data_IF_323395965135
#
_entry.id   IF_323395965135
#
_cell.length_a   1.000
_cell.length_b   1.000
_cell.length_c   1.000
_cell.angle_alpha   90.00
_cell.angle_beta   90.00
_cell.angle_gamma   90.00
#
_symmetry.space_group_name_H-M   'P 1'
#
loop_
_entity.id
_entity.type
_entity.pdbx_description
1 polymer ?
#
# COMPACT_ATOMS: atom_id res chain seq x y z
N UNK A 1 -48.44 28.58 26.98
CA UNK A 1 -46.92 28.67 26.98
C UNK A 1 -46.40 27.47 26.43
N UNK A 2 -46.54 25.73 27.00
CA UNK A 2 -45.96 24.69 26.21
C UNK A 2 -46.91 24.53 24.92
N UNK A 3 -47.66 25.38 23.96
CA UNK A 3 -48.48 25.36 23.03
C UNK A 3 -47.26 25.83 22.37
N UNK A 4 -46.57 26.82 22.38
CA UNK A 4 -46.08 27.98 21.49
C UNK A 4 -44.05 27.07 21.76
N UNK A 5 -43.66 26.36 22.94
CA UNK A 5 -42.47 25.73 22.64
C UNK A 5 -42.39 24.84 21.84
N UNK A 6 -43.23 23.74 21.10
CA UNK A 6 -43.20 22.86 20.55
C UNK A 6 -42.70 23.51 19.02
N UNK A 7 -41.79 23.50 18.66
CA UNK A 7 -40.72 23.67 17.46
C UNK A 7 -41.35 22.48 16.46
N UNK A 8 -42.05 23.09 15.51
CA UNK A 8 -42.83 22.16 14.55
C UNK A 8 -41.76 21.78 13.04
N UNK A 9 -40.75 23.21 13.06
CA UNK A 9 -39.86 23.23 12.40
C UNK A 9 -38.50 22.62 12.91
N UNK A 10 -38.41 22.14 13.89
CA UNK A 10 -37.09 21.36 14.30
C UNK A 10 -37.01 19.71 13.43
N UNK A 11 -38.29 18.95 13.19
CA UNK A 11 -38.31 18.16 12.95
C UNK A 11 -37.81 17.95 11.38
N UNK A 12 -37.69 18.59 10.40
CA UNK A 12 -37.70 18.77 9.20
C UNK A 12 -36.18 19.10 8.81
N UNK A 13 -35.62 20.20 10.02
CA UNK A 13 -34.18 21.22 9.50
C UNK A 13 -33.25 20.17 9.43
N UNK A 14 -33.20 18.97 10.22
CA UNK A 14 -32.12 17.87 10.13
C UNK A 14 -32.28 17.26 8.63
N UNK A 15 -33.38 16.91 8.27
CA UNK A 15 -33.55 15.88 7.05
C UNK A 15 -33.35 16.18 6.35
N UNK A 16 -33.51 18.36 6.07
CA UNK A 16 -33.55 18.63 4.85
C UNK A 16 -32.17 18.74 4.27
N UNK A 17 -31.41 19.35 5.44
CA UNK A 17 -30.19 19.72 5.56
C UNK A 17 -29.34 18.88 5.19
N UNK A 18 -28.87 17.57 5.43
CA UNK A 18 -28.78 16.42 5.37
C UNK A 18 -28.92 15.48 3.96
N UNK A 19 -30.36 16.10 3.26
CA UNK A 19 -30.75 15.61 2.06
C UNK A 19 -29.99 16.65 1.04
N UNK A 20 -30.04 17.89 1.25
CA UNK A 20 -29.18 18.27 0.57
C UNK A 20 -27.95 18.23 0.18
N UNK A 21 -27.15 18.12 1.66
CA UNK A 21 -26.16 17.62 2.02
C UNK A 21 -24.92 16.92 0.82
N UNK A 22 -26.23 15.35 1.20
CA UNK A 22 -25.27 14.16 0.64
C UNK A 22 -25.74 15.03 -0.81
N UNK A 23 -27.16 15.46 -1.42
CA UNK A 23 -26.73 15.66 -3.14
C UNK A 23 -25.98 16.81 -3.89
N UNK A 24 -25.08 17.63 -2.54
CA UNK A 24 -24.06 18.34 -3.10
C UNK A 24 -23.08 17.12 -3.33
N UNK A 25 -22.80 16.58 -2.01
CA UNK A 25 -22.07 15.88 -1.86
C UNK A 25 -21.44 15.19 -3.49
N UNK A 26 -22.91 13.94 -3.26
CA UNK A 26 -23.01 13.52 -4.77
C UNK A 26 -22.12 13.83 -5.95
N UNK A 27 -22.60 15.41 -6.51
CA UNK A 27 -22.47 16.34 -7.52
C UNK A 27 -20.75 16.37 -7.73
N UNK A 28 -20.05 16.38 -6.26
CA UNK A 28 -19.13 16.53 -6.30
C UNK A 28 -17.97 14.94 -6.19
N UNK A 29 -18.82 13.96 -6.83
CA UNK A 29 -18.15 12.14 -6.52
C UNK A 29 -18.05 11.89 -5.23
N UNK A 30 -18.46 12.27 -3.98
CA UNK A 30 -18.63 12.17 -2.14
C UNK A 30 -19.75 11.34 -2.15
N UNK A 31 -19.93 10.17 -2.27
CA UNK A 31 -21.35 9.26 -1.52
C UNK A 31 -21.29 9.04 0.27
N UNK A 32 -22.45 9.39 0.62
CA UNK A 32 -22.50 9.26 1.90
C UNK A 32 -23.43 7.88 1.97
N UNK A 33 -22.86 7.11 3.18
CA UNK A 33 -24.15 6.22 3.51
C UNK A 33 -25.27 6.08 4.03
N UNK A 34 -24.45 7.14 5.30
CA UNK A 34 -25.76 7.50 6.31
C UNK A 34 -25.39 8.86 6.44
N UNK A 35 -26.28 9.36 7.02
CA UNK A 35 -26.47 10.75 7.79
C UNK A 35 -25.08 10.89 8.93
N UNK A 36 -25.27 10.30 9.43
CA UNK A 36 -24.12 10.71 10.56
C UNK A 36 -22.49 11.14 10.32
N UNK A 37 -22.59 10.18 9.56
CA UNK A 37 -21.17 10.48 8.70
C UNK A 37 -20.84 11.97 8.29
N UNK A 38 -22.05 12.86 7.67
CA UNK A 38 -21.94 14.11 7.32
C UNK A 38 -21.76 15.04 8.75
N UNK A 39 -21.92 14.36 9.84
CA UNK A 39 -21.79 15.20 11.11
C UNK A 39 -20.46 14.62 11.47
N UNK A 40 -20.40 13.33 12.23
CA UNK A 40 -19.12 12.87 12.29
C UNK A 40 -18.00 13.51 11.71
N UNK A 41 -17.95 13.74 10.34
CA UNK A 41 -17.08 14.47 9.70
C UNK A 41 -16.60 15.82 10.11
N UNK A 42 -17.45 16.15 10.59
CA UNK A 42 -17.45 18.14 11.14
C UNK A 42 -16.20 17.97 12.00
N UNK A 43 -15.82 16.65 13.16
CA UNK A 43 -14.75 16.74 14.24
C UNK A 43 -13.68 15.85 14.01
N UNK A 44 -13.90 15.54 13.15
CA UNK A 44 -12.58 14.64 12.60
C UNK A 44 -11.65 15.63 12.74
N UNK A 45 -10.34 15.07 14.10
CA UNK A 45 -8.88 15.74 13.65
C UNK A 45 -7.94 15.03 13.10
N UNK A 46 -7.68 13.84 12.66
CA UNK A 46 -6.95 12.20 12.31
C UNK A 46 -7.56 11.62 11.15
N UNK A 47 -7.02 11.82 9.65
CA UNK A 47 -7.12 10.98 8.97
C UNK A 47 -5.85 10.04 8.77
N UNK A 48 -6.76 8.91 8.95
CA UNK A 48 -5.81 7.12 8.54
C UNK A 48 -6.12 7.15 7.52
N UNK A 49 -4.71 6.99 6.64
CA UNK A 49 -4.94 6.73 5.29
C UNK A 49 -4.10 5.72 5.09
N UNK A 50 -4.50 4.30 4.22
CA UNK A 50 -4.09 3.55 3.61
C UNK A 50 -3.19 3.89 2.36
N UNK A 51 -1.64 3.24 1.84
CA UNK A 51 -1.14 3.96 0.84
C UNK A 51 -1.62 3.32 -0.68
N UNK A 52 -1.74 1.98 -0.37
CA UNK A 52 -1.65 1.59 -2.22
C UNK A 52 -3.17 1.81 -2.16
N UNK A 53 -3.18 2.01 -4.10
CA UNK A 53 -4.61 2.99 -4.31
C UNK A 53 -5.52 3.60 -3.16
N UNK A 54 -4.97 3.91 -2.82
CA UNK A 54 -5.75 5.40 -1.61
C UNK A 54 -4.36 6.67 -1.86
N UNK A 55 -3.52 6.39 -1.90
CA UNK A 55 -2.19 7.30 -2.09
C UNK A 55 -1.61 7.36 -3.41
N UNK A 56 -1.68 6.44 -3.22
CA UNK A 56 -1.13 6.10 -5.09
C UNK A 56 -1.95 5.74 -5.71
N UNK A 57 -1.67 4.95 -7.05
CA UNK A 57 -2.65 4.61 -8.31
C UNK A 57 -3.03 3.51 -8.31
N UNK A 58 -2.82 2.59 -6.86
CA UNK A 58 -2.97 1.47 -6.88
C UNK A 58 -2.82 0.83 -7.93
N UNK A 59 -1.54 0.87 -9.07
CA UNK A 59 -1.16 0.17 -10.45
C UNK A 59 0.58 0.04 -10.01
N UNK A 60 1.14 -1.09 -9.20
CA UNK A 60 2.68 -1.24 -9.01
C UNK A 60 2.77 -1.45 -10.38
N UNK A 61 3.70 -0.91 -10.48
CA UNK A 61 4.88 -1.16 -11.79
C UNK A 61 6.17 -1.63 -11.41
N UNK A 62 6.69 -2.75 -12.51
CA UNK A 62 8.50 -3.08 -12.67
C UNK A 62 9.09 -1.43 -12.76
N UNK A 63 10.41 -0.72 -11.96
CA UNK A 63 10.42 -0.22 -12.27
C UNK A 63 12.47 -0.13 -12.71
N UNK A 64 12.69 -1.30 -11.75
CA UNK A 64 14.20 -1.33 -11.70
C UNK A 64 14.33 -2.86 -11.80
N UNK A 65 15.38 -3.26 -12.67
CA UNK A 65 16.02 -4.80 -12.38
C UNK A 65 17.48 -4.81 -12.31
N UNK A 66 18.09 -5.25 -11.35
CA UNK A 66 19.38 -5.02 -10.88
C UNK A 66 19.88 -6.55 -11.11
N UNK A 67 20.43 -7.61 -12.26
CA UNK A 67 21.10 -8.87 -11.83
C UNK A 67 22.35 -8.56 -10.59
N UNK A 68 22.30 -9.63 -9.90
CA UNK A 68 23.87 -10.10 -9.53
C UNK A 68 24.63 -10.60 -10.47
N UNK A 69 26.33 -10.49 -9.78
CA UNK A 69 26.90 -10.85 -10.82
C UNK A 69 26.89 -12.57 -11.07
N UNK A 70 26.59 -12.48 -12.44
CA UNK A 70 26.97 -14.35 -12.79
C UNK A 70 25.52 -14.12 -13.46
N UNK A 71 24.66 -13.17 -13.39
CA UNK A 71 22.96 -13.55 -13.48
C UNK A 71 22.81 -12.59 -15.01
N UNK A 72 22.01 -12.74 -16.11
CA UNK A 72 21.60 -11.91 -16.80
C UNK A 72 20.20 -10.86 -16.49
N UNK A 73 19.92 -10.15 -16.87
CA UNK A 73 18.50 -9.19 -16.66
C UNK A 73 17.55 -9.56 -16.98
N UNK A 74 17.64 -10.79 -18.48
CA UNK A 74 16.71 -11.46 -18.54
C UNK A 74 16.02 -13.06 -17.66
N UNK A 75 17.16 -13.40 -17.02
CA UNK A 75 17.25 -14.59 -16.60
C UNK A 75 16.43 -14.51 -15.31
N UNK A 76 17.07 -13.38 -14.25
CA UNK A 76 16.15 -12.70 -13.34
C UNK A 76 15.36 -12.46 -13.54
N UNK A 77 14.82 -11.91 -14.41
CA UNK A 77 13.20 -11.46 -14.80
C UNK A 77 12.31 -12.58 -14.94
N UNK A 78 13.06 -13.49 -15.89
CA UNK A 78 12.11 -14.83 -15.73
C UNK A 78 12.00 -15.44 -14.53
N UNK A 79 12.91 -15.70 -13.80
CA UNK A 79 12.87 -16.40 -12.39
C UNK A 79 11.26 -15.98 -11.67
N UNK A 80 11.81 -14.00 -11.69
CA UNK A 80 10.61 -13.85 -10.57
C UNK A 80 9.52 -13.44 -11.39
N UNK A 81 9.33 -13.90 -12.49
CA UNK A 81 8.27 -13.65 -12.76
C UNK A 81 7.39 -15.48 -13.52
N UNK A 82 8.73 -16.74 -13.27
CA UNK A 82 7.73 -17.38 -12.95
C UNK A 82 7.57 -17.94 -12.04
N UNK A 83 7.67 -17.30 -10.54
CA UNK A 83 7.62 -17.80 -9.25
C UNK A 83 6.34 -16.82 -8.91
N UNK A 84 5.78 -16.08 -9.02
CA UNK A 84 4.93 -14.40 -9.32
C UNK A 84 3.99 -15.49 -9.86
N UNK A 85 3.96 -16.18 -10.86
CA UNK A 85 2.80 -16.45 -11.26
C UNK A 85 1.53 -17.25 -10.57
N UNK A 86 2.14 -17.50 -9.37
CA UNK A 86 1.72 -18.57 -7.85
C UNK A 86 0.93 -17.50 -7.41
N UNK A 87 1.18 -16.16 -7.30
CA UNK A 87 0.82 -15.21 -6.40
C UNK A 87 -0.40 -14.18 -6.52
N UNK A 88 -1.10 -13.74 -6.03
CA UNK A 88 -2.37 -13.46 -6.08
C UNK A 88 -2.20 -11.53 -5.89
N UNK A 89 -0.71 -11.55 -5.43
CA UNK A 89 -0.44 -10.02 -4.73
C UNK A 89 0.04 -9.24 -6.00
N UNK A 90 -0.46 -8.01 -5.79
CA UNK A 90 -0.42 -6.98 -6.97
C UNK A 90 1.00 -6.38 -7.19
N UNK A 91 2.21 -6.61 -6.33
CA UNK A 91 3.56 -6.56 -7.13
C UNK A 91 4.07 -8.16 -7.97
N UNK A 92 3.08 -9.26 -8.06
CA UNK A 92 3.17 -10.04 -8.35
C UNK A 92 3.05 -9.91 -9.85
N UNK A 93 1.63 -9.09 -10.51
CA UNK A 93 0.79 -9.05 -11.45
C UNK A 93 2.26 -8.09 -11.76
N UNK A 94 2.90 -7.06 -11.17
CA UNK A 94 3.91 -5.78 -11.93
C UNK A 94 4.61 -6.27 -12.00
N UNK A 95 5.35 -7.72 -11.66
CA UNK A 95 6.42 -8.46 -11.94
C UNK A 95 6.48 -8.84 -13.45
N UNK A 96 4.69 -9.58 -13.32
CA UNK A 96 4.61 -10.72 -14.37
C UNK A 96 4.09 -10.09 -15.69
N UNK A 97 3.35 -8.63 -15.18
CA UNK A 97 3.57 -7.94 -16.49
C UNK A 97 4.35 -7.22 -17.21
N UNK A 98 5.56 -6.50 -16.10
CA UNK A 98 6.80 -6.05 -16.41
C UNK A 98 7.60 -7.24 -17.41
N UNK A 99 7.78 -8.55 -17.06
CA UNK A 99 8.00 -10.05 -17.51
C UNK A 99 7.38 -10.13 -19.22
N UNK A 100 6.34 -9.87 -19.39
CA UNK A 100 5.44 -9.75 -20.35
C UNK A 100 5.97 -8.77 -21.73
N UNK A 101 5.72 -7.45 -21.25
CA UNK A 101 6.36 -5.82 -21.78
C UNK A 101 7.67 -6.28 -22.30
N UNK A 102 8.74 -6.88 -21.90
CA UNK A 102 10.54 -7.51 -22.14
C UNK A 102 10.35 -8.45 -22.81
N UNK A 103 9.08 -8.86 -23.00
CA UNK A 103 8.85 -10.56 -24.50
C UNK A 103 9.06 -11.66 -23.48
N UNK A 104 9.38 -11.51 -21.69
CA UNK A 104 9.88 -12.85 -21.46
C UNK A 104 8.66 -13.72 -21.18
N UNK A 105 8.50 -14.98 -21.12
CA UNK A 105 7.60 -16.16 -20.94
C UNK A 105 7.74 -16.65 -19.76
N UNK A 106 7.05 -16.64 -18.39
CA UNK A 106 7.30 -17.20 -17.86
C UNK A 106 6.98 -18.71 -17.67
N UNK A 107 7.52 -19.53 -16.84
CA UNK A 107 7.55 -20.90 -17.00
C UNK A 107 7.08 -21.48 -15.69
N UNK A 108 6.17 -22.89 -15.59
CA UNK A 108 5.31 -23.05 -14.44
C UNK A 108 6.47 -23.20 -13.24
N UNK A 109 6.06 -23.13 -12.52
CA UNK A 109 6.40 -23.41 -10.67
C UNK A 109 5.95 -24.50 -10.39
N UNK A 110 6.94 -25.64 -9.72
CA UNK A 110 6.74 -26.14 -9.18
C UNK A 110 7.36 -26.03 -7.27
N UNK A 111 6.24 -27.46 -6.32
CA UNK A 111 6.67 -26.92 -5.10
C UNK A 111 6.53 -25.40 -4.71
N UNK A 112 5.46 -24.41 -5.50
CA UNK A 112 5.25 -23.24 -4.54
C UNK A 112 4.61 -23.03 -3.74
N UNK A 113 5.53 -22.12 -2.64
CA UNK A 113 5.26 -21.67 -1.14
C UNK A 113 4.81 -20.18 -0.76
N UNK A 114 4.18 -19.91 -0.33
CA UNK A 114 3.88 -18.11 0.20
C UNK A 114 4.16 -18.28 1.88
N UNK A 115 5.22 -17.26 2.40
CA UNK A 115 5.45 -17.43 3.58
C UNK A 115 5.19 -15.71 3.61
N UNK A 116 3.89 -15.66 4.60
CA UNK A 116 3.32 -14.57 4.59
C UNK A 116 4.45 -13.18 5.78
N UNK A 117 4.09 -12.12 5.18
CA UNK A 117 5.26 -10.64 5.55
C UNK A 117 6.70 -11.80 4.97
N UNK A 118 7.44 -12.41 4.37
CA UNK A 118 8.34 -12.88 3.66
C UNK A 118 9.07 -12.99 2.09
N UNK A 119 7.59 -13.50 1.41
CA UNK A 119 8.27 -14.04 0.16
C UNK A 119 7.33 -15.12 -0.18
N UNK A 120 8.04 -15.32 -1.60
CA UNK A 120 7.67 -16.82 -2.19
C UNK A 120 8.72 -18.15 -2.35
N UNK A 121 8.65 -18.91 -2.32
CA UNK A 121 9.65 -19.90 -3.04
C UNK A 121 9.12 -21.12 -3.59
N UNK A 122 9.63 -21.81 -4.47
CA UNK A 122 9.64 -22.61 -5.55
C UNK A 122 10.46 -23.29 -6.78
N UNK A 123 10.50 -23.88 -7.38
CA UNK A 123 11.25 -24.63 -7.99
C UNK A 123 10.64 -24.67 -9.83
N UNK A 124 11.90 -23.69 -10.50
CA UNK A 124 11.73 -23.63 -11.86
C UNK A 124 12.86 -24.54 -12.84
N UNK A 125 12.30 -24.95 -13.36
CA UNK A 125 12.97 -25.85 -14.66
C UNK A 125 14.19 -26.39 -13.77
N UNK A 126 13.92 -26.82 -12.56
CA UNK A 126 14.80 -27.58 -11.78
C UNK A 126 15.28 -27.29 -10.59
N UNK A 127 15.65 -25.74 -10.53
CA UNK A 127 16.86 -24.60 -9.98
C UNK A 127 15.70 -24.64 -8.86
N UNK A 128 15.92 -24.25 -7.39
CA UNK A 128 15.49 -23.67 -6.26
C UNK A 128 15.25 -22.09 -6.63
N UNK A 129 14.64 -21.84 -6.87
CA UNK A 129 14.29 -19.92 -6.47
C UNK A 129 13.15 -19.67 -5.61
N UNK A 130 13.98 -18.19 -4.90
CA UNK A 130 13.54 -17.31 -3.75
C UNK A 130 13.17 -16.08 -4.55
N UNK A 131 11.55 -15.28 -4.11
CA UNK A 131 11.58 -13.91 -4.14
C UNK A 131 11.08 -13.46 -3.01
N UNK A 132 11.62 -12.31 -2.18
CA UNK A 132 11.07 -11.85 -1.29
C UNK A 132 11.94 -10.99 -0.41
N UNK A 133 11.75 -10.45 1.08
CA UNK A 133 12.73 -9.24 1.60
C UNK A 133 14.03 -10.36 1.94
N UNK A 134 14.94 -8.94 2.71
CA UNK A 134 15.66 -9.33 3.51
C UNK A 134 15.96 -10.38 4.35
N UNK A 135 14.49 -10.80 5.18
CA UNK A 135 14.01 -11.76 5.99
C UNK A 135 14.65 -13.15 5.48
N UNK A 136 13.63 -13.47 4.54
CA UNK A 136 13.44 -14.69 3.66
C UNK A 136 14.99 -15.12 3.24
N UNK A 137 16.17 -14.18 2.29
CA UNK A 137 16.99 -14.68 2.32
C UNK A 137 18.17 -15.06 3.20
N UNK A 138 17.80 -14.35 4.85
CA UNK A 138 18.59 -14.41 5.28
C UNK A 138 18.95 -16.09 6.36
N UNK A 139 17.15 -16.14 6.30
CA UNK A 139 16.27 -17.51 6.63
C UNK A 139 16.84 -19.05 5.71
N UNK A 140 16.94 -18.60 4.44
CA UNK A 140 17.73 -19.29 3.54
C UNK A 140 18.84 -19.35 3.24
N UNK A 141 19.91 -18.98 4.31
CA UNK A 141 21.70 -18.69 4.36
C UNK A 141 22.03 -18.45 3.29
N UNK A 142 21.22 -17.12 1.92
CA UNK A 142 21.59 -16.35 0.59
C UNK A 142 22.38 -15.34 1.33
N UNK A 143 23.93 -15.13 1.12
CA UNK A 143 24.45 -13.86 1.33
C UNK A 143 24.27 -12.89 0.19
N UNK A 144 23.53 -11.49 1.11
CA UNK A 144 23.12 -10.37 -0.62
C UNK A 144 24.23 -9.89 -0.77
N UNK A 145 25.35 -10.08 -0.79
CA UNK A 145 26.35 -9.34 -1.26
C UNK A 145 26.58 -7.62 -0.90
N UNK A 146 26.65 -7.01 -2.19
CA UNK A 146 26.51 -5.46 -2.34
C UNK A 146 24.81 -5.04 -2.90
N UNK A 147 23.83 -5.85 -2.67
CA UNK A 147 22.54 -5.63 -3.10
C UNK A 147 21.95 -4.88 -1.94
N UNK A 148 21.72 -5.16 -1.27
CA UNK A 148 21.32 -4.77 0.27
C UNK A 148 21.14 -3.28 0.01
N UNK A 149 22.60 -2.71 -0.06
CA UNK A 149 22.88 -1.18 -0.25
C UNK A 149 21.61 -0.68 -1.51
N UNK A 150 21.70 -1.17 -2.66
CA UNK A 150 21.14 -0.54 -3.66
C UNK A 150 19.25 -0.83 -3.32
N UNK A 151 19.12 -1.90 -2.97
CA UNK A 151 17.73 -2.23 -2.08
C UNK A 151 17.30 -0.78 -1.22
N UNK A 152 18.61 -0.69 -0.88
CA UNK A 152 17.98 0.98 0.27
C UNK A 152 17.87 1.90 0.26
N UNK A 153 18.60 2.79 -1.56
CA UNK A 153 18.51 3.53 -2.05
C UNK A 153 17.38 3.38 -2.86
N UNK A 154 17.42 2.30 -3.29
CA UNK A 154 15.66 2.07 -4.31
C UNK A 154 14.49 2.42 -2.98
N UNK A 155 14.23 2.09 -1.90
CA UNK A 155 13.71 2.01 -0.66
C UNK A 155 13.48 3.67 -0.31
N UNK A 156 14.75 4.56 -0.34
CA UNK A 156 14.75 6.01 -0.46
C UNK A 156 13.73 6.70 -1.12
N UNK A 157 13.91 6.08 -2.38
CA UNK A 157 13.10 6.34 -3.63
C UNK A 157 11.59 6.20 -3.82
N UNK A 158 11.43 5.49 -2.64
CA UNK A 158 9.29 4.81 -2.51
C UNK A 158 9.24 3.95 -3.23
N UNK A 159 10.73 3.26 -3.08
CA UNK A 159 10.39 2.05 -4.49
C UNK A 159 10.14 0.48 -3.08
N UNK A 160 9.62 -0.25 -3.73
CA UNK A 160 9.18 -1.58 -3.23
C UNK A 160 10.70 -2.74 -3.63
N UNK A 161 11.93 -2.71 -3.11
CA UNK A 161 12.91 -3.57 -3.57
C UNK A 161 12.68 -5.02 -3.31
N UNK A 162 12.75 -5.53 -3.68
CA UNK A 162 12.32 -7.51 -3.86
C UNK A 162 13.73 -8.17 -4.24
N UNK A 163 14.37 -9.54 -3.08
CA UNK A 163 15.34 -10.23 -3.58
C UNK A 163 15.23 -11.22 -4.45
N UNK A 164 15.86 -11.77 -5.40
CA UNK A 164 15.83 -13.01 -5.77
C UNK A 164 16.76 -13.46 -5.54
N UNK A 165 16.77 -15.22 -5.42
CA UNK A 165 17.97 -15.98 -5.42
C UNK A 165 17.39 -17.35 -6.20
N UNK A 166 18.33 -18.00 -6.96
CA UNK A 166 18.19 -19.21 -7.53
C UNK A 166 19.36 -20.23 -7.08
N UNK A 167 19.48 -21.51 -7.10
CA UNK A 167 20.31 -22.30 -6.85
C UNK A 167 21.19 -21.65 -5.24
N UNK A 168 20.92 -21.05 -4.17
CA UNK A 168 21.23 -20.86 -3.15
C UNK A 168 21.95 -19.64 -3.13
N UNK A 169 22.17 -19.12 -3.90
CA UNK A 169 22.60 -17.68 -4.63
C UNK A 169 21.84 -16.67 -5.02
N UNK A 170 22.34 -15.22 -4.46
CA UNK A 170 22.00 -14.01 -5.02
C UNK A 170 21.71 -14.30 -6.74
N UNK A 171 20.56 -13.92 -7.38
CA UNK A 171 20.22 -13.69 -8.40
C UNK A 171 20.27 -12.36 -8.98
N UNK A 172 19.81 -11.70 -7.83
CA UNK A 172 19.65 -10.29 -8.20
C UNK A 172 18.51 -9.38 -7.49
N UNK A 173 18.19 -8.39 -7.78
CA UNK A 173 16.89 -7.32 -7.26
C UNK A 173 15.75 -6.85 -8.28
N UNK A 174 14.99 -6.68 -7.91
CA UNK A 174 13.71 -6.17 -8.75
C UNK A 174 12.86 -4.97 -7.82
N UNK A 175 12.59 -3.76 -8.61
CA UNK A 175 12.11 -3.00 -7.85
C UNK A 175 10.79 -2.64 -8.10
N UNK A 176 9.76 -2.21 -7.22
CA UNK A 176 8.27 -2.40 -8.12
C UNK A 176 7.69 -0.74 -7.59
N UNK A 177 7.01 0.33 -8.20
CA UNK A 177 7.05 1.61 -7.27
C UNK A 177 5.40 1.51 -7.85
N UNK A 178 4.30 2.08 -7.22
CA UNK A 178 3.19 2.87 -7.05
C UNK A 178 2.92 4.13 -7.51
N UNK A 179 2.86 4.17 -8.31
CA UNK A 179 3.28 6.38 -8.28
C UNK A 179 1.74 6.73 -7.65
N UNK A 180 2.67 7.56 -6.61
CA UNK A 180 1.72 8.80 -6.44
C UNK A 180 0.25 9.44 -7.13
N UNK A 181 -0.56 9.50 -6.61
CA UNK A 181 -1.69 10.15 -7.53
C UNK A 181 -1.51 11.73 -7.79
N UNK A 182 -1.59 12.35 -9.03
CA UNK A 182 -1.13 13.69 -9.02
C UNK A 182 -1.80 14.89 -7.90
N UNK A 183 -3.11 14.38 -7.42
CA UNK A 183 -4.05 15.07 -6.86
C UNK A 183 -3.77 14.94 -5.04
N UNK A 184 -2.73 13.77 -4.58
CA UNK A 184 -2.64 13.70 -2.98
C UNK A 184 -1.89 14.09 -2.44
N UNK A 185 -0.67 15.52 -3.32
CA UNK A 185 0.25 16.42 -2.60
C UNK A 185 -0.96 17.48 -2.06
N UNK A 186 -1.92 18.22 -2.97
CA UNK A 186 -2.47 19.29 -2.92
C UNK A 186 -3.79 18.89 -1.96
N UNK A 187 -4.05 17.17 -1.86
CA UNK A 187 -5.13 16.53 -0.67
C UNK A 187 -4.88 16.98 0.72
N UNK A 188 -3.61 16.37 0.99
CA UNK A 188 -2.51 16.47 2.28
C UNK A 188 -2.53 18.05 2.24
N UNK A 189 -1.87 18.61 1.65
CA UNK A 189 -1.74 20.16 2.21
C UNK A 189 -3.18 20.70 2.44
N UNK A 190 -4.33 20.48 1.63
CA UNK A 190 -5.84 21.09 2.20
C UNK A 190 -6.12 20.30 3.60
N UNK A 191 -5.83 19.13 3.60
CA UNK A 191 -6.24 18.38 5.26
C UNK A 191 -5.51 19.40 6.22
N UNK A 192 -4.75 19.64 6.08
CA UNK A 192 -3.20 20.24 6.97
C UNK A 192 -3.82 21.47 7.17
N UNK A 193 -4.10 22.61 6.28
CA UNK A 193 -4.22 23.48 6.09
C UNK A 193 -6.42 23.65 7.44
N UNK A 194 -6.86 22.71 7.57
CA UNK A 194 -7.51 22.88 7.94
C UNK A 194 -7.70 21.74 9.14
N UNK A 195 -6.16 21.50 9.70
CA UNK A 195 -5.96 21.41 11.01
C UNK A 195 -6.15 19.66 11.40
N UNK A 196 -6.33 19.16 10.46
CA UNK A 196 -6.46 17.26 10.12
C UNK A 196 -4.81 16.85 10.46
N UNK A 197 -4.59 15.98 11.17
CA UNK A 197 -3.53 15.21 11.57
C UNK A 197 -3.78 14.38 9.89
N UNK A 198 -2.78 13.74 9.31
CA UNK A 198 -2.56 12.54 8.35
C UNK A 198 -1.66 11.48 8.83
N UNK A 199 -2.39 10.14 9.44
CA UNK A 199 -1.32 9.31 9.70
C UNK A 199 -1.59 8.09 8.43
N UNK A 200 -0.15 7.52 8.20
CA UNK A 200 -0.46 6.81 6.76
C UNK A 200 0.07 5.14 7.63
N UNK A 201 -0.82 4.62 7.14
CA UNK A 201 -1.01 2.90 7.35
C UNK A 201 -0.37 1.78 6.30
N UNK A 202 0.09 0.93 6.08
CA UNK A 202 1.10 0.78 5.02
C UNK A 202 1.76 -0.69 5.38
N UNK A 203 1.81 -2.03 4.66
CA UNK A 203 2.39 -2.80 4.86
C UNK A 203 3.55 -3.24 4.06
N UNK A 204 3.88 -2.02 3.25
CA UNK A 204 5.28 -1.85 3.02
C UNK A 204 6.34 -1.79 4.18
N UNK A 205 7.31 -1.43 3.70
CA UNK A 205 8.89 -1.89 4.56
C UNK A 205 8.81 0.19 5.51
N UNK A 206 9.53 0.00 6.27
CA UNK A 206 9.67 0.96 6.56
C UNK A 206 10.62 2.88 6.74
N UNK A 207 11.31 2.32 5.25
CA UNK A 207 12.14 3.16 4.59
C UNK A 207 11.24 4.03 3.40
N UNK A 208 10.84 2.72 2.80
CA UNK A 208 9.99 3.20 1.81
C UNK A 208 8.46 3.88 2.44
N UNK A 209 7.68 3.38 3.57
CA UNK A 209 7.07 4.65 3.99
C UNK A 209 7.40 5.63 4.31
N UNK A 210 8.54 5.73 5.00
CA UNK A 210 9.06 7.33 5.17
C UNK A 210 9.45 8.12 4.23
N UNK A 211 9.64 7.12 2.83
CA UNK A 211 10.32 7.86 1.65
C UNK A 211 9.20 9.01 1.00
N UNK A 212 7.81 8.09 1.08
CA UNK A 212 6.63 8.71 0.72
C UNK A 212 6.18 9.95 1.33
N UNK A 213 6.00 9.36 2.93
CA UNK A 213 5.47 10.60 3.80
C UNK A 213 6.54 11.51 3.29
N UNK A 214 7.64 11.46 3.51
CA UNK A 214 8.20 12.68 3.18
C UNK A 214 7.95 13.58 2.33
N UNK A 215 8.23 12.70 1.12
CA UNK A 215 7.36 13.43 -0.21
C UNK A 215 6.05 13.81 0.13
N UNK A 216 5.03 13.61 0.90
CA UNK A 216 3.35 13.86 0.92
C UNK A 216 3.28 14.86 1.52
N UNK A 217 4.53 15.03 3.00
CA UNK A 217 4.06 16.01 4.27
C UNK A 217 3.25 15.16 4.82
N UNK A 218 3.77 13.39 4.74
CA UNK A 218 2.62 12.91 6.08
C UNK A 218 3.38 13.13 7.61
N UNK A 219 2.01 12.98 8.58
CA UNK A 219 2.88 13.45 10.06
C UNK A 219 3.15 12.07 10.68
N UNK A 220 2.61 11.02 10.65
CA UNK A 220 2.67 9.70 11.37
C UNK A 220 2.65 8.65 9.98
N UNK A 221 3.49 7.72 10.16
CA UNK A 221 3.51 6.41 9.68
C UNK A 221 3.71 5.38 10.31
N UNK A 222 2.67 4.38 10.10
CA UNK A 222 2.72 3.07 10.63
C UNK A 222 3.35 1.76 9.58
N UNK A 223 4.25 1.39 9.12
CA UNK A 223 5.18 0.48 8.32
C UNK A 223 4.57 -0.90 8.78
N UNK A 224 5.25 -1.70 7.95
CA UNK A 224 5.28 -3.52 8.06
C UNK A 224 4.14 -3.72 8.62
N UNK A 225 2.92 -2.94 8.29
CA UNK A 225 1.44 -3.44 9.21
C UNK A 225 0.63 -4.39 8.48
N UNK A 226 0.44 -5.92 9.33
CA UNK A 226 -0.58 -6.50 8.49
C UNK A 226 -2.25 -6.32 8.48
N UNK A 227 -2.72 -6.72 7.36
CA UNK A 227 -4.20 -6.31 7.71
C UNK A 227 -5.15 -6.57 8.68
N UNK A 228 -4.99 -7.55 9.77
CA UNK A 228 -5.86 -7.96 10.53
C UNK A 228 -4.98 -6.90 12.24
N UNK A 229 -3.79 -6.17 11.69
CA UNK A 229 -3.48 -5.15 12.71
C UNK A 229 -3.94 -3.67 12.46
N UNK A 230 -4.38 -3.68 11.04
CA UNK A 230 -4.74 -1.99 10.66
C UNK A 230 -6.07 -1.77 11.79
N UNK A 231 -7.19 -2.45 11.74
CA UNK A 231 -8.12 -2.28 13.11
C UNK A 231 -7.63 -1.44 14.38
N UNK A 232 -6.55 -2.56 14.87
CA UNK A 232 -5.87 -2.02 16.41
C UNK A 232 -4.95 -0.80 16.36
N UNK A 233 -4.31 -0.65 15.22
CA UNK A 233 -3.93 0.50 15.23
C UNK A 233 -4.58 2.00 15.49
N UNK A 234 -6.31 2.08 14.56
CA UNK A 234 -7.35 3.20 14.54
C UNK A 234 -7.84 3.07 15.95
N UNK A 235 -7.64 1.68 16.84
CA UNK A 235 -8.36 1.64 18.13
C UNK A 235 -7.49 2.50 18.92
N UNK A 236 -6.10 2.36 18.70
CA UNK A 236 -5.17 2.95 19.50
C UNK A 236 -5.19 4.54 19.45
N UNK A 237 -5.29 4.59 18.05
CA UNK A 237 -5.47 6.46 18.05
C UNK A 237 -6.75 7.06 18.54
N UNK A 238 -7.80 6.21 18.59
CA UNK A 238 -8.90 6.48 19.15
C UNK A 238 -8.74 6.89 20.49
N UNK A 239 -8.11 5.59 21.58
CA UNK A 239 -7.88 5.41 22.91
C UNK A 239 -7.06 6.95 22.92
N UNK A 240 -6.44 7.09 22.67
CA UNK A 240 -5.93 8.62 22.65
C UNK A 240 -6.26 9.74 22.54
N UNK A 241 -7.53 9.44 22.49
CA UNK A 241 -9.05 10.60 22.37
C UNK A 241 -8.77 11.59 21.41
N UNK A 242 -8.56 10.84 19.52
CA UNK A 242 -8.38 11.66 18.11
C UNK A 242 -9.60 11.02 18.15
N UNK A 243 -10.46 11.87 17.39
CA UNK A 243 -11.73 11.51 16.37
C UNK A 243 -11.28 11.44 15.05
N UNK A 244 -11.21 10.03 14.45
CA UNK A 244 -10.43 9.30 13.58
C UNK A 244 -11.68 9.07 12.28
N UNK A 245 -10.88 9.55 11.16
CA UNK A 245 -11.64 8.90 9.80
C UNK A 245 -10.52 7.90 9.33
N UNK A 246 -10.93 6.28 8.75
CA UNK A 246 -9.86 6.08 7.52
C UNK A 246 -10.45 5.91 6.16
N UNK A 247 -9.41 5.90 5.37
CA UNK A 247 -9.27 5.72 3.94
C UNK A 247 -8.58 4.97 3.41
N UNK A 248 -9.50 3.97 2.66
CA UNK A 248 -8.72 2.85 1.98
C UNK A 248 -9.58 2.80 0.90
N UNK A 249 -8.97 1.48 -0.33
CA UNK A 249 -9.59 1.27 -1.70
C UNK A 249 -10.44 -0.10 -1.90
N UNK A 250 -10.18 -1.06 -0.56
CA UNK A 250 -10.46 -2.03 -0.53
C UNK A 250 -10.99 -2.86 0.58
N UNK A 251 -11.61 -4.48 0.27
CA UNK A 251 -11.82 -5.25 1.23
C UNK A 251 -10.72 -5.40 2.33
N UNK A 252 -9.49 -5.12 2.12
CA UNK A 252 -8.53 -5.73 3.30
C UNK A 252 -8.05 -4.11 4.09
N UNK A 253 -9.06 -3.07 3.79
CA UNK A 253 -9.02 -1.99 4.97
C UNK A 253 -9.99 -1.68 6.06
#
# INVERSE_FOLDING_TARGET
VLIIACPCALGLATPMSTMVAMGKGATGGVLFKNAEAIEVMKTVDTLVTDKTGTLTEGKPRLVNIIPAAGFGEQTLLHLAASIEMGSEHPLAEAIVAGAKENGISPTRVESFESLTGRGVTGMINGRKTALGNRRLMEELGIAPGDLPDKAESMREEGQTAMFVAADGKMAGLLAVADPIKTTTAEAIGSLHREGIRVVMITGDSKTTAEAVAKQLGIDEVLAEVLPDQKAAMVKRLQGEGRIVAMAGDGIND
#
